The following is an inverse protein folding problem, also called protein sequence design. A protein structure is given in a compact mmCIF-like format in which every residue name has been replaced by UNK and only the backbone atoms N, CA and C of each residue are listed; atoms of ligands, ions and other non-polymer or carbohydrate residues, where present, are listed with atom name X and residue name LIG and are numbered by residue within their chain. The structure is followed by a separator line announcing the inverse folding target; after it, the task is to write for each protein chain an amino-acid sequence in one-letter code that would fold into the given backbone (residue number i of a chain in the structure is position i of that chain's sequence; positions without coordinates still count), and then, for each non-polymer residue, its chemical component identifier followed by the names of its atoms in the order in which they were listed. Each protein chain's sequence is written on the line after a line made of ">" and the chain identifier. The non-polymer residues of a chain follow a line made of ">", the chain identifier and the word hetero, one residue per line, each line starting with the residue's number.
data_IF_061319279191
#
_entry.id   IF_061319279191
#
_cell.length_a   1.000
_cell.length_b   1.000
_cell.length_c   1.000
_cell.angle_alpha   90.00
_cell.angle_beta   90.00
_cell.angle_gamma   90.00
#
_symmetry.space_group_name_H-M   'P 1'
#
loop_
_entity.id
_entity.type
_entity.pdbx_description
1 polymer ?
#
# COMPACT_ATOMS: atom_id res chain seq x y z
N UNK A 1 2.48 16.15 -17.56
CA UNK A 1 2.76 15.85 -18.82
C UNK A 1 3.35 15.50 -19.59
N UNK A 2 5.29 15.88 -18.96
CA UNK A 2 6.28 15.03 -19.54
C UNK A 2 6.22 13.35 -19.46
N UNK A 3 5.90 13.26 -18.55
CA UNK A 3 5.99 11.62 -17.90
C UNK A 3 4.34 11.17 -18.63
N UNK A 4 4.13 11.60 -18.80
CA UNK A 4 2.81 10.61 -19.07
C UNK A 4 2.82 10.43 -20.89
N UNK A 5 3.70 11.10 -21.64
CA UNK A 5 4.50 10.83 -23.07
C UNK A 5 4.53 10.06 -23.08
N UNK A 6 5.91 10.11 -22.35
CA UNK A 6 7.29 8.81 -21.92
C UNK A 6 7.28 7.53 -21.88
N UNK A 7 5.51 7.34 -20.63
CA UNK A 7 5.14 6.29 -20.65
C UNK A 7 4.31 5.37 -21.96
N UNK A 8 3.68 6.03 -22.02
CA UNK A 8 2.63 5.61 -23.61
C UNK A 8 3.05 5.53 -24.46
N UNK A 9 4.94 6.72 -25.07
CA UNK A 9 5.47 5.91 -25.72
C UNK A 9 6.36 4.37 -25.67
N UNK A 10 6.48 4.40 -24.35
CA UNK A 10 7.79 3.39 -24.23
C UNK A 10 6.58 2.23 -24.15
N UNK A 11 5.30 2.06 -23.59
CA UNK A 11 4.28 1.14 -23.98
C UNK A 11 3.90 1.04 -25.50
N UNK A 12 3.77 1.63 -25.98
CA UNK A 12 2.94 1.66 -27.57
C UNK A 12 4.65 1.29 -28.61
N UNK A 13 5.52 1.17 -28.03
CA UNK A 13 6.53 0.42 -28.58
C UNK A 13 7.19 -0.86 -27.71
N UNK A 14 6.49 -1.30 -26.86
CA UNK A 14 6.27 -2.97 -26.63
C UNK A 14 5.58 -3.73 -27.27
N UNK A 15 5.64 -4.94 -27.05
CA UNK A 15 4.78 -6.23 -27.20
C UNK A 15 3.92 -6.51 -26.08
N UNK A 16 4.61 -6.50 -24.97
CA UNK A 16 3.83 -6.50 -23.65
C UNK A 16 4.53 -5.96 -22.33
N UNK A 17 3.38 -5.39 -21.75
CA UNK A 17 4.03 -4.96 -20.62
C UNK A 17 3.24 -5.40 -19.40
N UNK A 18 4.00 -5.26 -18.17
CA UNK A 18 3.55 -5.53 -17.12
C UNK A 18 3.43 -4.34 -15.44
N UNK A 19 2.18 -4.57 -14.81
CA UNK A 19 1.87 -3.38 -14.29
C UNK A 19 2.12 -4.88 -12.83
N UNK A 20 2.61 -3.42 -11.79
CA UNK A 20 3.09 -4.65 -10.20
C UNK A 20 2.58 -3.38 -9.78
N UNK A 21 1.67 -3.72 -8.44
CA UNK A 21 2.65 -3.42 -6.77
C UNK A 21 3.65 -4.15 -6.31
N UNK A 22 3.54 -3.65 -4.78
CA UNK A 22 4.46 -4.33 -3.68
C UNK A 22 4.14 -6.09 -3.77
N UNK A 23 4.55 -6.73 -2.89
CA UNK A 23 4.56 -7.64 -2.10
C UNK A 23 3.18 -7.48 -0.94
N UNK A 24 2.15 -8.05 -1.00
CA UNK A 24 0.87 -7.48 -0.51
C UNK A 24 0.37 -5.76 -0.64
N UNK A 25 -0.19 -5.99 -1.66
CA UNK A 25 -0.88 -4.79 -2.53
C UNK A 25 -1.87 -4.24 -1.76
N UNK A 26 -2.07 -3.03 -1.26
CA UNK A 26 -3.31 -2.27 -0.99
C UNK A 26 -4.21 -2.26 -1.85
N UNK A 27 -5.04 -1.07 -1.46
CA UNK A 27 -6.09 -0.70 -2.27
C UNK A 27 -5.96 0.22 -2.93
N UNK A 28 -4.47 1.15 -2.77
CA UNK A 28 -4.21 2.21 -3.74
C UNK A 28 -3.14 1.43 -4.89
N UNK A 29 -2.13 0.52 -4.68
CA UNK A 29 -1.78 -0.33 -5.20
C UNK A 29 -2.47 -1.22 -6.12
N UNK A 30 -3.63 -1.30 -6.09
CA UNK A 30 -4.52 -2.57 -6.56
C UNK A 30 -5.47 -1.51 -7.82
N UNK A 31 -6.10 -0.60 -7.01
CA UNK A 31 -6.96 0.68 -8.24
C UNK A 31 -6.08 1.10 -8.94
N UNK A 32 -4.71 1.57 -8.91
CA UNK A 32 -4.08 2.17 -9.13
C UNK A 32 -3.58 1.45 -10.96
N UNK A 33 -2.64 0.20 -10.12
CA UNK A 33 -2.94 -1.31 -11.88
C UNK A 33 -4.07 -1.32 -12.32
N UNK A 34 -5.08 -1.78 -12.05
CA UNK A 34 -6.09 -1.70 -12.65
C UNK A 34 -6.92 -0.60 -13.60
N UNK A 35 -6.93 0.83 -12.92
CA UNK A 35 -7.01 1.77 -13.72
C UNK A 35 -6.21 1.93 -15.10
N UNK A 36 -5.13 2.04 -14.65
CA UNK A 36 -3.62 2.06 -15.62
C UNK A 36 -3.95 0.78 -16.56
N UNK A 37 -3.98 -0.25 -16.23
CA UNK A 37 -3.98 -1.16 -17.14
C UNK A 37 -5.48 -1.42 -18.33
N UNK A 38 -6.39 -1.11 -17.64
CA UNK A 38 -7.46 -0.65 -18.60
C UNK A 38 -7.35 0.40 -19.51
N UNK A 39 -6.57 1.50 -19.45
CA UNK A 39 -6.51 2.51 -20.00
C UNK A 39 -5.20 1.96 -20.87
N UNK A 40 -4.03 1.38 -20.78
CA UNK A 40 -3.30 1.26 -21.67
C UNK A 40 -3.57 0.20 -22.30
N UNK A 41 -4.87 -0.87 -22.56
CA UNK A 41 -5.52 -1.53 -23.12
C UNK A 41 -6.06 -0.83 -24.34
N UNK A 42 -6.66 -0.09 -23.78
CA UNK A 42 -7.31 1.09 -24.53
C UNK A 42 -6.58 1.67 -25.70
N UNK A 43 -5.69 2.39 -24.90
CA UNK A 43 -4.80 3.47 -25.86
C UNK A 43 -3.81 2.62 -27.12
N UNK A 44 -3.19 1.55 -26.48
CA UNK A 44 -2.39 0.39 -27.29
C UNK A 44 -3.20 -0.90 -27.24
N UNK A 45 -3.73 -0.92 -28.43
CA UNK A 45 -4.36 -2.22 -28.17
C UNK A 45 -3.61 -3.42 -28.62
N UNK A 46 -2.57 -2.85 -29.72
CA UNK A 46 -1.53 -4.10 -30.03
C UNK A 46 -0.72 -4.76 -29.07
N UNK A 47 -1.06 -4.18 -27.44
CA UNK A 47 0.29 -4.59 -26.90
C UNK A 47 -0.29 -5.47 -25.59
N UNK A 48 0.15 -6.30 -25.20
CA UNK A 48 -0.54 -6.98 -24.07
C UNK A 48 0.17 -6.58 -22.79
N UNK A 49 -1.08 -6.35 -22.16
CA UNK A 49 -0.77 -5.58 -20.93
C UNK A 49 -1.30 -6.51 -19.56
N UNK A 50 -0.81 -7.18 -18.78
CA UNK A 50 -1.14 -7.74 -17.83
C UNK A 50 -0.67 -7.17 -16.26
N UNK A 51 -1.85 -7.74 -15.02
CA UNK A 51 -1.19 -6.88 -13.73
C UNK A 51 -0.98 -7.99 -12.99
N UNK A 52 -0.19 -7.96 -12.88
CA UNK A 52 0.10 -9.01 -11.28
C UNK A 52 0.12 -8.67 -9.66
N UNK A 53 -0.23 -9.38 -9.22
CA UNK A 53 -0.33 -9.32 -7.57
C UNK A 53 -1.93 -10.34 -7.24
N UNK A 54 -1.98 -10.46 -5.80
CA UNK A 54 -3.38 -11.14 -5.23
C UNK A 54 -4.18 -9.84 -4.08
N UNK A 55 -5.53 -9.14 -5.51
CA UNK A 55 -6.30 -8.06 -4.49
C UNK A 55 -6.91 -8.94 -3.21
N UNK A 56 -6.96 -10.19 -3.07
CA UNK A 56 -7.49 -10.39 -1.89
C UNK A 56 -8.95 -10.15 -1.72
N UNK A 57 -9.88 -10.03 -0.71
CA UNK A 57 -10.98 -10.62 -0.85
C UNK A 57 -11.73 -9.21 -0.51
N UNK A 58 -11.09 -7.76 -0.81
CA UNK A 58 -11.17 -6.55 0.16
C UNK A 58 -11.33 -5.73 -1.34
N UNK A 59 -10.53 -6.51 -2.40
CA UNK A 59 -10.70 -5.78 -4.00
C UNK A 59 -10.91 -6.86 -5.05
N UNK A 60 -11.23 -7.98 -4.42
CA UNK A 60 -11.60 -8.79 -5.78
C UNK A 60 -12.83 -8.38 -6.65
N UNK A 61 -13.69 -7.48 -5.84
CA UNK A 61 -14.46 -7.29 -6.98
C UNK A 61 -14.64 -6.14 -7.86
N UNK A 62 -13.47 -5.69 -7.70
CA UNK A 62 -12.75 -4.44 -8.60
C UNK A 62 -12.68 -5.01 -9.80
N UNK A 63 -13.36 -4.82 -11.55
CA UNK A 63 -13.44 -4.65 -12.62
C UNK A 63 -11.53 -5.22 -12.75
N UNK A 64 -11.53 -6.28 -13.47
CA UNK A 64 -10.21 -6.85 -13.71
C UNK A 64 -9.36 -7.38 -12.62
N UNK A 65 -9.56 -7.63 -11.53
CA UNK A 65 -9.07 -7.95 -10.66
C UNK A 65 -8.70 -9.23 -10.49
N UNK A 66 -10.20 -10.13 -10.91
CA UNK A 66 -9.56 -11.76 -11.05
C UNK A 66 -9.00 -12.51 -12.37
N UNK A 67 -8.55 -11.28 -13.27
CA UNK A 67 -7.17 -11.74 -14.08
C UNK A 67 -6.32 -11.15 -13.73
N UNK A 68 -5.96 -10.89 -12.59
CA UNK A 68 -4.94 -10.88 -12.29
C UNK A 68 -3.86 -12.15 -12.02
N UNK A 69 -2.57 -12.07 -12.45
CA UNK A 69 -2.07 -12.75 -12.08
C UNK A 69 -0.75 -12.98 -10.75
N UNK A 70 -1.24 -14.42 -10.15
CA UNK A 70 0.09 -14.98 -9.10
C UNK A 70 1.73 -14.65 -9.51
N UNK A 71 2.17 -14.49 -8.57
CA UNK A 71 3.63 -14.90 -8.65
C UNK A 71 3.93 -16.03 -9.70
N UNK A 72 3.62 -16.95 -9.56
CA UNK A 72 4.50 -18.38 -10.20
C UNK A 72 3.44 -17.95 -12.01
N UNK A 73 2.40 -17.30 -12.27
CA UNK A 73 2.41 -16.94 -13.71
C UNK A 73 3.14 -15.96 -14.42
N UNK A 74 3.90 -15.18 -13.79
CA UNK A 74 4.73 -14.21 -14.10
C UNK A 74 5.70 -14.58 -14.55
N UNK A 75 5.36 -14.57 -16.30
CA UNK A 75 6.88 -14.76 -17.51
C UNK A 75 7.72 -13.54 -17.26
N UNK A 76 7.86 -13.15 -19.20
CA UNK A 76 8.65 -12.26 -19.50
C UNK A 76 7.95 -11.18 -20.06
N UNK A 77 8.85 -9.89 -20.12
CA UNK A 77 7.91 -8.70 -20.54
C UNK A 77 8.97 -7.69 -21.08
N UNK A 78 8.69 -7.12 -21.84
CA UNK A 78 9.40 -6.10 -22.57
C UNK A 78 9.41 -4.57 -21.48
N UNK A 79 8.09 -4.38 -20.93
CA UNK A 79 8.20 -3.15 -19.70
C UNK A 79 7.62 -4.23 -18.55
N UNK A 80 8.46 -3.25 -17.34
CA UNK A 80 7.56 -3.81 -15.93
C UNK A 80 7.51 -2.32 -15.91
N UNK A 81 6.23 -1.99 -15.09
CA UNK A 81 5.51 -0.85 -14.00
C UNK A 81 5.44 -1.12 -12.77
N UNK A 82 5.99 -0.70 -11.84
CA UNK A 82 5.69 -0.85 -10.44
C UNK A 82 4.95 0.75 -10.22
N UNK A 83 3.73 0.46 -9.14
CA UNK A 83 2.83 1.17 -8.82
C UNK A 83 2.85 1.40 -7.33
N UNK A 84 3.01 2.37 -6.32
CA UNK A 84 3.01 2.14 -5.08
C UNK A 84 3.92 1.64 -4.22
N UNK A 85 4.62 1.93 -4.57
CA UNK A 85 6.01 1.05 -3.57
C UNK A 85 7.62 0.78 -4.98
N UNK A 86 8.37 0.23 -4.63
CA UNK A 86 9.60 0.27 -5.70
C UNK A 86 9.92 -0.89 -5.27
N UNK A 87 11.06 -1.77 -6.44
CA UNK A 87 11.41 -2.70 -6.52
C UNK A 87 12.25 -3.42 -5.78
N UNK A 88 12.23 -3.09 -4.27
CA UNK A 88 12.80 -3.83 -3.03
C UNK A 88 11.56 -4.74 -2.59
N UNK A 89 10.39 -4.02 -2.99
CA UNK A 89 9.40 -4.90 -2.34
C UNK A 89 8.21 -6.25 -3.16
N UNK A 90 9.16 -6.20 -4.22
CA UNK A 90 8.60 -7.11 -5.51
C UNK A 90 8.40 -8.72 -5.15
N UNK A 91 7.72 -8.87 -5.37
CA UNK A 91 7.35 -10.95 -5.49
C UNK A 91 8.62 -11.51 -5.93
N UNK A 92 8.64 -12.50 -6.01
CA UNK A 92 10.13 -13.36 -6.28
C UNK A 92 9.97 -13.66 -8.16
N UNK A 93 8.63 -13.79 -8.49
CA UNK A 93 8.16 -13.67 -10.12
C UNK A 93 8.09 -12.79 -10.40
N UNK A 94 7.90 -11.34 -10.18
CA UNK A 94 7.37 -10.17 -10.75
C UNK A 94 9.35 -9.34 -10.64
N UNK A 95 9.83 -9.65 -9.72
CA UNK A 95 11.51 -9.28 -9.22
C UNK A 95 12.20 -9.60 -10.87
N UNK A 96 11.71 -11.16 -11.00
CA UNK A 96 12.63 -11.99 -12.10
C UNK A 96 12.46 -10.80 -13.36
N UNK A 97 10.77 -10.64 -13.50
CA UNK A 97 10.50 -10.34 -14.75
C UNK A 97 10.93 -8.54 -14.80
N UNK A 98 11.16 -8.39 -13.77
CA UNK A 98 11.53 -6.52 -13.79
C UNK A 98 12.98 -6.57 -13.62
N UNK A 99 13.95 -7.44 -13.58
CA UNK A 99 15.25 -7.12 -14.08
C UNK A 99 15.55 -7.78 -15.24
N UNK A 100 14.86 -8.68 -15.92
CA UNK A 100 14.52 -9.23 -17.54
C UNK A 100 14.28 -8.02 -18.38
N UNK A 101 13.45 -7.23 -17.78
CA UNK A 101 12.79 -6.23 -18.55
C UNK A 101 13.58 -5.35 -19.56
N UNK A 102 12.97 -4.72 -20.24
CA UNK A 102 14.08 -3.74 -21.49
C UNK A 102 14.04 -2.44 -21.14
N UNK A 103 13.01 -2.14 -20.76
CA UNK A 103 12.65 -0.62 -19.93
C UNK A 103 11.88 -1.07 -18.49
N UNK A 104 12.19 -0.24 -17.45
CA UNK A 104 11.63 -0.03 -16.05
C UNK A 104 10.76 0.97 -15.69
N UNK A 105 9.35 1.23 -15.27
CA UNK A 105 8.69 2.21 -14.78
C UNK A 105 8.51 2.12 -13.39
N UNK A 106 8.30 3.49 -12.47
CA UNK A 106 7.95 3.85 -11.15
C UNK A 106 6.70 5.25 -11.37
N UNK A 107 5.69 4.96 -10.53
CA UNK A 107 4.62 5.29 -10.37
C UNK A 107 4.37 5.22 -8.68
N UNK A 108 5.14 6.25 -7.85
CA UNK A 108 4.73 6.00 -6.76
C UNK A 108 4.62 7.66 -6.05
N UNK A 109 3.95 7.70 -4.91
CA UNK A 109 4.60 8.64 -3.85
C UNK A 109 5.02 8.40 -2.74
N UNK A 110 5.58 7.57 -1.99
CA UNK A 110 6.34 7.15 -1.01
C UNK A 110 7.93 7.57 -1.48
N UNK A 111 8.16 8.56 -0.22
CA UNK A 111 9.29 9.31 0.13
C UNK A 111 10.68 8.55 -0.19
N UNK A 112 10.59 6.77 0.82
CA UNK A 112 11.31 6.35 0.87
C UNK A 112 11.73 5.49 -0.23
N UNK A 113 10.70 5.23 -1.60
CA UNK A 113 10.90 4.42 -2.68
C UNK A 113 12.17 5.08 -3.44
N UNK A 114 13.28 4.23 -3.45
CA UNK A 114 14.55 4.16 -4.59
C UNK A 114 14.17 4.42 -5.91
N UNK A 115 14.99 5.19 -6.50
CA UNK A 115 14.67 5.46 -8.22
C UNK A 115 15.69 4.35 -9.01
N UNK A 116 16.59 3.48 -8.31
CA UNK A 116 17.49 2.78 -9.07
C UNK A 116 16.86 1.70 -9.77
N UNK A 117 17.25 1.57 -10.89
CA UNK A 117 17.04 0.07 -11.98
C UNK A 117 15.72 0.58 -12.85
N UNK A 118 15.27 2.07 -12.88
CA UNK A 118 13.96 2.30 -12.85
C UNK A 118 14.43 3.44 -14.28
N UNK A 119 14.06 3.35 -15.80
CA UNK A 119 13.76 3.93 -16.85
C UNK A 119 13.12 5.25 -16.89
N UNK A 120 12.04 5.01 -16.04
CA UNK A 120 10.84 6.00 -16.47
C UNK A 120 10.47 6.08 -14.64
N UNK A 121 11.25 6.81 -14.21
CA UNK A 121 10.89 6.96 -12.80
C UNK A 121 9.83 7.86 -12.95
N UNK A 122 8.42 8.00 -12.31
CA UNK A 122 8.07 9.06 -11.36
C UNK A 122 7.65 9.24 -10.24
N UNK A 123 8.24 9.63 -9.24
CA UNK A 123 7.85 9.87 -7.64
C UNK A 123 7.86 11.33 -7.24
N UNK A 124 6.58 11.18 -6.73
CA UNK A 124 5.72 12.81 -6.66
C UNK A 124 5.54 12.18 -4.90
N UNK A 125 6.04 12.83 -3.95
CA UNK A 125 5.56 12.45 -2.78
C UNK A 125 4.64 13.39 -1.75
N UNK A 126 4.49 14.58 -2.86
CA UNK A 126 3.37 15.32 -2.50
C UNK A 126 1.67 15.16 -2.87
N UNK A 127 1.48 13.89 -4.05
CA UNK A 127 0.58 13.66 -3.95
C UNK A 127 0.11 12.32 -2.96
N UNK A 128 -1.24 12.42 -2.78
CA UNK A 128 -2.20 12.05 -1.78
C UNK A 128 -2.20 10.52 -1.68
N UNK A 129 -2.15 10.07 -3.46
CA UNK A 129 -2.09 8.46 -3.80
C UNK A 129 -1.55 8.34 -4.58
N UNK A 130 -1.43 7.09 -5.06
CA UNK A 130 -1.22 6.78 -6.44
C UNK A 130 -2.18 6.88 -7.27
N UNK A 131 -3.04 6.47 -7.08
CA UNK A 131 -4.29 6.37 -7.30
C UNK A 131 -4.62 7.98 -8.82
N UNK A 132 -4.40 9.43 -7.21
CA UNK A 132 -4.45 10.47 -7.59
C UNK A 132 -3.65 10.75 -8.55
N UNK A 133 -1.88 10.10 -9.19
CA UNK A 133 -1.30 10.33 -10.15
C UNK A 133 -1.76 9.48 -11.22
N UNK A 134 -2.21 8.15 -11.22
CA UNK A 134 -3.09 7.66 -12.15
C UNK A 134 -4.28 8.43 -13.18
N UNK A 135 -4.91 8.94 -12.00
CA UNK A 135 -6.03 10.04 -12.48
C UNK A 135 -5.35 11.37 -13.59
N UNK A 136 -4.68 11.83 -12.87
CA UNK A 136 -3.76 12.78 -13.78
C UNK A 136 -3.30 12.11 -14.92
N UNK A 137 -2.52 11.10 -15.16
CA UNK A 137 -2.37 10.24 -16.35
C UNK A 137 -3.61 10.33 -17.12
N UNK A 138 -4.36 9.55 -16.91
CA UNK A 138 -5.64 9.36 -17.58
C UNK A 138 -6.20 10.78 -18.29
N UNK A 139 -6.34 11.85 -17.55
CA UNK A 139 -6.55 12.97 -17.69
C UNK A 139 -5.71 13.36 -19.00
N UNK A 140 -4.53 13.45 -18.75
CA UNK A 140 -3.23 13.99 -19.51
C UNK A 140 -3.64 13.11 -21.03
N UNK A 141 -4.12 11.96 -20.84
CA UNK A 141 -4.37 11.20 -22.06
C UNK A 141 -5.95 11.07 -22.59
N UNK A 142 -6.60 12.25 -22.14
CA UNK A 142 -8.10 12.28 -22.78
C UNK A 142 -8.60 11.03 -22.39
N UNK A 143 -8.95 10.19 -21.70
CA UNK A 143 -9.50 9.33 -21.28
C UNK A 143 -10.67 9.36 -20.46
N UNK A 144 -11.64 9.18 -21.68
CA UNK A 144 -12.76 9.25 -20.51
C UNK A 144 -13.37 8.19 -19.74
N UNK A 145 -13.41 9.39 -18.54
CA UNK A 145 -13.57 7.90 -17.40
C UNK A 145 -14.88 7.37 -17.34
N UNK A 146 -15.03 6.05 -16.82
CA UNK A 146 -16.58 5.15 -16.57
C UNK A 146 -16.90 5.09 -15.20
N UNK A 147 -17.69 4.03 -14.75
CA UNK A 147 -17.97 3.71 -13.18
C UNK A 147 -16.95 2.80 -13.04
N UNK A 148 -16.36 1.92 -13.67
CA UNK A 148 -14.95 0.78 -13.35
C UNK A 148 -13.71 1.87 -13.17
N UNK A 149 -13.58 2.54 -14.42
CA UNK A 149 -12.32 3.59 -13.55
C UNK A 149 -12.19 4.66 -12.37
N UNK A 150 -13.44 4.76 -11.94
CA UNK A 150 -14.05 5.79 -10.47
C UNK A 150 -13.91 4.85 -9.59
N UNK A 151 -14.85 2.96 -9.52
CA UNK A 151 -13.80 2.37 -8.42
C UNK A 151 -12.88 2.35 -8.39
N UNK A 152 -11.88 1.76 -9.15
CA UNK A 152 -10.66 1.22 -9.06
C UNK A 152 -9.94 2.33 -8.61
N UNK A 153 -9.68 3.80 -8.90
CA UNK A 153 -9.12 4.93 -9.02
C UNK A 153 -9.60 5.74 -7.14
N UNK A 154 -11.02 5.07 -6.91
CA UNK A 154 -11.97 6.03 -5.53
C UNK A 154 -11.47 4.87 -5.10
N UNK A 155 -11.29 3.99 -5.13
CA UNK A 155 -10.68 2.78 -3.66
C UNK A 155 -9.38 3.08 -3.32
N UNK A 156 -8.41 3.27 -4.05
CA UNK A 156 -6.95 3.64 -3.59
C UNK A 156 -7.22 4.60 -2.98
N UNK A 157 -7.72 6.38 -3.51
CA UNK A 157 -8.09 7.48 -2.79
C UNK A 157 -8.58 7.14 -1.44
N UNK A 158 -9.49 6.16 -0.95
CA UNK A 158 -9.94 5.89 0.29
C UNK A 158 -9.45 5.41 0.93
N UNK A 159 -8.45 4.43 0.48
CA UNK A 159 -7.00 3.53 1.40
C UNK A 159 -6.31 4.62 2.07
N UNK A 160 -5.82 5.08 1.32
CA UNK A 160 -4.37 6.30 1.35
C UNK A 160 -5.14 7.23 2.33
N UNK A 161 -6.12 8.30 1.90
CA UNK A 161 -6.72 8.81 2.84
C UNK A 161 -6.84 8.76 4.00
N UNK A 162 -7.93 7.08 4.46
CA UNK A 162 -8.25 6.73 5.39
C UNK A 162 -9.77 7.32 5.40
N UNK A 163 -10.66 7.14 3.95
CA UNK A 163 -11.70 8.24 3.98
C UNK A 163 -11.49 9.32 4.33
N UNK A 164 -10.45 10.48 3.60
CA UNK A 164 -10.38 11.78 4.30
C UNK A 164 -10.17 11.92 5.27
N UNK A 165 -9.67 11.48 6.52
CA UNK A 165 -9.33 11.39 7.32
C UNK A 165 -7.80 11.77 8.09
N UNK A 166 -7.05 11.45 7.13
CA UNK A 166 -5.46 11.66 6.97
C UNK A 166 -4.88 12.88 6.55
N UNK A 167 -3.74 12.98 7.19
CA UNK A 167 -3.55 14.67 7.06
C UNK A 167 -2.76 15.03 5.12
N UNK A 168 -3.02 13.71 5.00
CA UNK A 168 -2.50 14.01 2.95
C UNK A 168 -3.34 14.62 2.03
N UNK A 169 -4.66 14.46 2.91
CA UNK A 169 -6.36 14.68 2.07
C UNK A 169 -6.10 16.45 1.95
N UNK A 170 -6.51 17.10 0.83
CA UNK A 170 -6.44 17.86 0.32
C UNK A 170 -7.50 18.22 -0.72
N UNK A 171 -7.99 20.00 -0.67
CA UNK A 171 -9.02 20.02 -1.45
C UNK A 171 -8.98 19.45 -3.07
N UNK A 172 -7.92 19.75 -3.55
CA UNK A 172 -7.78 18.63 -5.06
C UNK A 172 -8.46 17.17 -4.57
N UNK A 173 -7.98 16.70 -3.70
CA UNK A 173 -8.39 15.33 -3.38
C UNK A 173 -10.16 14.83 -3.57
N UNK A 174 -10.45 16.22 -2.64
CA UNK A 174 -12.21 15.77 -3.09
C UNK A 174 -12.71 16.42 -3.89
N UNK A 175 -12.13 17.01 -4.83
CA UNK A 175 -12.37 17.50 -6.08
C UNK A 175 -12.47 16.20 -7.16
N UNK A 176 -11.17 15.71 -7.05
CA UNK A 176 -11.37 14.19 -8.02
C UNK A 176 -12.51 13.02 -7.41
N UNK A 177 -12.25 13.07 -5.88
CA UNK A 177 -13.73 12.45 -5.82
C UNK A 177 -14.83 12.51 -6.02
N UNK A 178 -15.43 14.09 -5.89
CA UNK A 178 -16.39 14.77 -6.37
C UNK A 178 -16.77 14.05 -7.82
N UNK A 179 -15.97 14.41 -8.49
CA UNK A 179 -15.61 14.08 -10.39
C UNK A 179 -16.40 12.81 -9.96
N UNK A 180 -14.92 11.66 -9.25
CA UNK A 180 -15.04 10.15 -9.85
C UNK A 180 -16.61 9.57 -9.31
N UNK A 181 -17.37 9.96 -7.93
CA UNK A 181 -18.73 10.02 -7.49
C UNK A 181 -19.68 10.54 -8.42
N UNK A 182 -19.71 11.64 -9.30
CA UNK A 182 -20.67 12.11 -10.62
C UNK A 182 -20.67 10.48 -11.65
N UNK A 183 -19.96 9.77 -11.53
CA UNK A 183 -19.75 8.41 -12.32
C UNK A 183 -20.77 7.78 -12.15
N UNK A 184 -21.76 7.49 -10.98
CA UNK A 184 -22.76 6.70 -10.42
C UNK A 184 -21.82 5.64 -9.76
N UNK A 185 -20.47 5.81 -8.87
CA UNK A 185 -20.17 4.75 -7.72
C UNK A 185 -20.53 5.37 -6.72
N UNK A 186 -20.82 4.06 -5.39
CA UNK A 186 -21.25 3.51 -4.51
C UNK A 186 -20.41 3.87 -3.29
N UNK A 187 -20.43 5.28 -2.71
CA UNK A 187 -19.02 5.70 -1.97
C UNK A 187 -19.25 4.39 -0.76
N UNK A 188 -20.66 4.24 -0.04
CA UNK A 188 -20.47 3.43 1.14
C UNK A 188 -20.10 2.58 1.03
N UNK A 189 -20.37 1.65 -0.15
CA UNK A 189 -19.98 0.49 -0.87
C UNK A 189 -18.34 0.04 -1.11
N UNK A 190 -17.82 1.13 -1.30
CA UNK A 190 -16.58 1.05 -1.43
C UNK A 190 -16.11 1.57 0.00
N UNK A 191 -16.28 2.44 0.70
CA UNK A 191 -15.77 2.60 2.23
C UNK A 191 -15.89 1.01 3.27
N UNK A 192 -17.05 0.71 2.72
CA UNK A 192 -17.12 -0.60 3.64
C UNK A 192 -16.29 -1.69 3.18
N UNK A 193 -16.11 -1.95 1.97
CA UNK A 193 -15.85 -3.05 1.47
C UNK A 193 -14.06 -3.12 2.07
N UNK A 194 -13.05 -1.77 1.61
CA UNK A 194 -11.98 -0.89 1.46
C UNK A 194 -11.38 -1.37 3.21
N UNK A 195 -12.43 0.01 4.09
CA UNK A 195 -11.62 -0.24 5.70
C UNK A 195 -12.68 -0.75 6.45
N UNK A 196 -13.80 -1.03 6.40
CA UNK A 196 -14.60 -1.83 7.51
C UNK A 196 -15.01 -3.54 7.50
N UNK A 197 -14.82 -4.43 6.54
CA UNK A 197 -15.27 -5.61 6.32
C UNK A 197 -13.89 -6.12 6.93
N UNK A 198 -14.17 -7.15 7.93
CA UNK A 198 -13.48 -7.83 8.59
C UNK A 198 -14.36 -9.10 8.65
N UNK A 199 -13.25 -10.35 8.23
CA UNK A 199 -13.88 -11.40 8.89
C UNK A 199 -13.98 -11.78 10.36
N UNK A 200 -14.69 -12.36 10.80
CA UNK A 200 -15.20 -13.05 12.64
C UNK A 200 -13.52 -13.25 13.06
N UNK A 201 -12.88 -13.85 12.36
CA UNK A 201 -11.37 -14.17 12.90
C UNK A 201 -10.63 -12.63 13.41
N UNK A 202 -10.17 -11.75 11.90
CA UNK A 202 -10.06 -10.54 12.56
C UNK A 202 -10.48 -9.54 13.58
N UNK A 203 -12.35 -9.55 13.49
CA UNK A 203 -12.40 -9.05 14.79
C UNK A 203 -11.52 -9.79 16.17
N UNK A 204 -11.45 -11.00 16.27
CA UNK A 204 -11.26 -11.35 17.48
C UNK A 204 -9.98 -11.22 17.74
N UNK A 205 -9.12 -11.43 16.76
CA UNK A 205 -7.60 -10.98 16.75
C UNK A 205 -7.42 -9.29 16.86
N UNK A 206 -8.17 -8.38 16.67
CA UNK A 206 -7.98 -7.02 17.04
C UNK A 206 -9.02 -6.74 18.24
N UNK A 207 -9.64 -7.88 19.15
CA UNK A 207 -9.92 -7.83 20.53
C UNK A 207 -8.89 -8.29 21.41
N UNK A 208 -8.60 -9.28 20.97
CA UNK A 208 -7.02 -9.93 21.76
C UNK A 208 -6.05 -8.91 21.92
N UNK A 209 -5.46 -8.40 20.30
CA UNK A 209 -4.39 -7.20 20.88
C UNK A 209 -4.28 -5.74 21.89
N UNK A 210 -5.97 -5.45 21.58
CA UNK A 210 -6.88 -4.24 22.42
C UNK A 210 -6.47 -4.56 23.71
N UNK A 211 -7.24 -5.88 24.39
CA UNK A 211 -6.84 -6.20 25.62
C UNK A 211 -5.23 -6.43 25.97
N UNK A 212 -4.56 -6.99 25.48
CA UNK A 212 -3.07 -7.29 25.77
C UNK A 212 -2.15 -6.10 25.39
N UNK A 213 -2.85 -4.96 24.68
CA UNK A 213 -1.57 -3.61 24.31
C UNK A 213 -1.31 -2.63 25.77
N UNK A 214 0.02 -2.63 25.80
CA UNK A 214 0.12 -2.19 26.64
C UNK A 214 0.72 -0.42 26.19
N UNK A 215 0.71 0.47 27.35
CA UNK A 215 0.96 2.00 27.31
C UNK A 215 2.24 2.35 27.83
N UNK A 216 3.02 3.10 27.36
CA UNK A 216 4.51 3.42 28.04
C UNK A 216 4.73 4.86 27.77
N UNK A 217 5.84 5.06 28.50
CA UNK A 217 5.71 6.94 28.08
C UNK A 217 5.70 7.63 28.79
N UNK A 218 4.76 7.54 29.87
CA UNK A 218 3.53 8.66 30.28
C UNK A 218 2.17 8.09 29.91
N UNK A 219 1.96 7.69 29.13
CA UNK A 219 0.59 6.78 28.24
C UNK A 219 0.82 7.32 26.73
N UNK A 220 1.93 8.02 26.19
CA UNK A 220 2.17 9.00 25.00
C UNK A 220 2.57 7.92 23.62
N UNK A 221 2.84 6.39 24.58
CA UNK A 221 3.16 5.27 23.45
C UNK A 221 2.14 3.89 23.69
N UNK A 222 1.87 3.43 22.80
CA UNK A 222 1.02 2.26 22.83
C UNK A 222 1.61 0.77 22.16
N UNK A 223 1.68 -0.42 22.83
CA UNK A 223 2.64 -1.45 21.91
C UNK A 223 1.61 -2.62 22.31
N UNK A 224 0.86 -2.75 20.89
CA UNK A 224 0.21 -4.50 20.36
C UNK A 224 1.70 -5.58 19.75
N UNK A 225 0.79 -6.35 20.30
CA UNK A 225 1.70 -7.68 20.01
C UNK A 225 0.93 -8.71 19.34
N UNK A 226 1.24 -9.86 18.31
CA UNK A 226 0.92 -10.34 17.27
C UNK A 226 2.04 -11.70 17.67
N UNK A 227 1.09 -13.01 18.11
CA UNK A 227 2.32 -13.95 18.20
C UNK A 227 1.72 -15.13 17.04
N UNK A 228 2.60 -15.66 16.47
CA UNK A 228 2.29 -17.32 15.30
C UNK A 228 0.87 -18.09 16.74
N UNK A 229 1.12 -18.21 17.88
CA UNK A 229 0.42 -18.88 18.81
C UNK A 229 -0.99 -18.22 18.68
N UNK A 230 -0.79 -16.88 18.69
CA UNK A 230 -2.14 -16.15 18.99
C UNK A 230 -2.81 -16.38 17.56
N UNK A 231 -2.06 -16.56 16.28
CA UNK A 231 -2.54 -16.77 14.71
C UNK A 231 -3.18 -18.44 15.28
N UNK A 232 -2.82 -19.09 15.36
CA UNK A 232 -3.00 -20.51 15.81
C UNK A 232 -4.27 -20.73 16.11
N UNK A 233 -4.44 -19.74 17.71
CA UNK A 233 -5.46 -20.02 18.59
C UNK A 233 -6.78 -19.42 18.19
N UNK A 234 -6.62 -18.52 16.91
CA UNK A 234 -8.23 -17.78 16.73
C UNK A 234 -8.46 -18.21 15.29
N UNK A 235 -7.09 -19.00 15.01
CA UNK A 235 -7.51 -19.20 13.16
C UNK A 235 -7.32 -18.34 12.23
N UNK A 236 -7.03 -17.14 13.03
CA UNK A 236 -6.81 -15.97 11.82
C UNK A 236 -5.59 -15.89 11.17
N UNK A 237 -5.02 -14.84 10.06
CA UNK A 237 -3.90 -15.16 9.27
C UNK A 237 -3.55 -13.37 9.30
N UNK A 238 -2.73 -13.47 8.00
CA UNK A 238 -2.19 -11.89 7.87
C UNK A 238 -3.10 -10.98 7.22
N UNK A 239 -4.16 -11.72 6.97
CA UNK A 239 -5.02 -10.35 6.23
C UNK A 239 -5.95 -10.17 7.39
N UNK A 240 -5.96 -10.21 8.56
CA UNK A 240 -6.32 -10.06 9.79
C UNK A 240 -5.96 -9.40 10.48
N UNK A 241 -4.79 -8.59 10.19
CA UNK A 241 -3.49 -7.69 10.76
C UNK A 241 -4.56 -6.53 10.62
N UNK A 242 -4.53 -5.84 9.42
CA UNK A 242 -5.03 -4.78 9.16
C UNK A 242 -6.06 -3.95 9.71
N UNK A 243 -5.60 -2.56 9.95
CA UNK A 243 -6.56 -1.85 10.95
C UNK A 243 -6.06 -1.86 12.64
N UNK A 244 -5.47 -2.62 12.80
CA UNK A 244 -4.99 -3.15 14.10
C UNK A 244 -4.57 -1.75 15.04
N UNK A 245 -3.32 -1.43 13.80
CA UNK A 245 -2.20 -0.67 14.79
C UNK A 245 -2.93 1.07 14.40
N UNK A 246 -4.08 1.06 13.69
CA UNK A 246 -4.66 2.18 13.52
C UNK A 246 -5.21 2.73 14.54
N UNK A 247 -6.51 1.63 15.59
CA UNK A 247 -7.07 2.06 16.69
C UNK A 247 -6.14 1.77 17.60
N UNK A 248 -5.54 1.34 17.80
CA UNK A 248 -4.62 1.69 19.07
C UNK A 248 -3.69 3.20 18.69
N UNK A 249 -3.54 3.41 17.86
CA UNK A 249 -2.97 5.46 17.68
C UNK A 249 -4.37 5.82 17.69
N UNK A 250 -5.46 5.43 17.85
CA UNK A 250 -6.71 6.31 18.23
C UNK A 250 -7.10 6.46 20.04
N UNK A 251 -6.29 5.99 20.96
CA UNK A 251 -6.14 5.92 22.35
C UNK A 251 -6.37 7.53 22.61
N UNK A 252 -6.60 8.18 23.13
CA UNK A 252 -6.74 9.32 23.93
C UNK A 252 -4.96 9.65 24.66
N UNK A 253 -4.50 10.79 24.22
CA UNK A 253 -2.87 10.67 25.05
C UNK A 253 -1.96 10.22 23.75
N UNK A 254 -2.04 8.97 23.16
CA UNK A 254 -1.39 8.16 22.59
C UNK A 254 -1.01 9.24 21.48
N UNK A 255 0.91 9.50 21.35
CA UNK A 255 1.46 9.96 19.86
C UNK A 255 1.95 8.96 19.07
N UNK A 256 2.16 7.78 19.46
CA UNK A 256 2.94 6.75 18.63
C UNK A 256 2.67 5.40 19.35
N UNK A 257 1.50 4.82 18.18
CA UNK A 257 1.38 3.20 18.18
C UNK A 257 2.50 2.40 17.64
N UNK A 258 2.66 1.08 18.29
CA UNK A 258 3.56 0.27 17.27
C UNK A 258 2.69 -1.20 17.71
N UNK A 259 2.89 -2.22 16.28
CA UNK A 259 2.40 -3.03 16.34
C UNK A 259 2.77 -4.39 15.90
N UNK A 260 3.18 -5.34 16.67
CA UNK A 260 4.27 -6.01 16.38
C UNK A 260 3.97 -7.48 15.69
N UNK A 261 4.02 -8.11 15.04
CA UNK A 261 3.54 -9.51 14.64
C UNK A 261 5.01 -10.23 14.14
N UNK A 262 5.11 -11.39 15.00
CA UNK A 262 5.87 -12.45 15.16
C UNK A 262 5.53 -13.17 13.24
N UNK A 263 6.76 -13.23 12.49
CA UNK A 263 7.23 -13.43 11.20
C UNK A 263 7.36 -15.13 11.48
N UNK A 264 8.27 -15.64 12.41
CA UNK A 264 9.02 -16.39 12.28
C UNK A 264 10.14 -16.56 13.55
N UNK A 265 10.71 -17.53 13.93
CA UNK A 265 11.32 -17.71 15.49
C UNK A 265 12.76 -16.65 15.47
N UNK A 266 12.94 -15.95 14.49
CA UNK A 266 13.87 -14.53 14.56
C UNK A 266 13.46 -13.44 13.85
N UNK A 267 12.11 -13.26 13.42
CA UNK A 267 11.52 -11.86 12.67
C UNK A 267 10.26 -11.31 13.14
N UNK A 268 10.27 -10.25 13.14
CA UNK A 268 9.40 -9.89 13.64
C UNK A 268 8.91 -8.50 12.45
N UNK A 269 7.63 -8.24 12.20
CA UNK A 269 7.25 -7.39 11.47
C UNK A 269 6.45 -6.52 12.20
N UNK A 270 7.21 -5.21 12.31
CA UNK A 270 7.22 -3.82 13.09
C UNK A 270 5.70 -2.97 11.75
N UNK A 271 4.72 -2.28 12.17
CA UNK A 271 3.90 -1.34 12.14
C UNK A 271 4.09 -0.19 12.68
N UNK A 272 4.01 0.75 12.53
CA UNK A 272 4.06 2.48 13.14
C UNK A 272 3.08 3.13 12.59
N UNK A 273 2.46 3.71 13.86
CA UNK A 273 1.68 5.04 13.43
C UNK A 273 1.85 6.45 14.48
N UNK A 274 1.88 7.16 13.85
CA UNK A 274 1.96 8.64 14.55
C UNK A 274 1.27 9.91 14.73
N UNK A 275 0.85 9.91 15.86
CA UNK A 275 -0.21 11.79 15.58
C UNK A 275 0.68 12.63 15.94
N UNK A 276 1.79 12.66 16.42
CA UNK A 276 2.85 13.72 16.85
C UNK A 276 3.62 14.10 16.01
N UNK A 277 5.17 14.91 16.45
CA UNK A 277 6.24 14.72 15.96
C UNK A 277 6.39 13.76 16.10
N UNK A 278 6.40 13.28 15.78
CA UNK A 278 7.95 11.52 15.75
C UNK A 278 7.39 11.21 14.05
N UNK A 279 8.56 11.22 13.87
CA UNK A 279 8.86 10.76 12.10
C UNK A 279 8.55 9.44 12.15
N UNK A 280 8.04 8.41 12.12
CA UNK A 280 8.18 6.80 12.18
C UNK A 280 9.16 6.18 10.94
N UNK A 281 8.68 6.84 9.78
CA UNK A 281 9.70 6.48 8.59
C UNK A 281 11.23 6.54 8.87
N UNK A 282 11.51 7.89 9.59
CA UNK A 282 13.02 7.61 10.10
C UNK A 282 13.08 6.75 10.89
N UNK A 283 12.35 6.70 11.83
CA UNK A 283 12.42 5.35 13.19
C UNK A 283 12.90 4.10 12.23
N UNK A 284 11.42 3.64 11.62
CA UNK A 284 11.91 2.53 10.95
C UNK A 284 13.22 2.54 9.69
N UNK A 285 13.52 3.15 9.24
CA UNK A 285 14.43 2.72 8.86
C UNK A 285 15.72 2.89 10.05
N UNK A 286 15.91 3.43 10.85
CA UNK A 286 16.92 3.05 12.31
C UNK A 286 16.73 2.08 12.70
N UNK A 287 15.60 1.51 12.66
CA UNK A 287 15.65 -0.28 13.32
C UNK A 287 15.52 -0.98 12.18
N UNK A 288 15.96 -1.21 10.75
CA UNK A 288 16.32 -1.70 9.74
C UNK A 288 16.54 -1.28 7.88
N UNK A 289 17.34 -1.64 7.57
CA UNK A 289 17.58 -1.26 6.16
C UNK A 289 16.54 -1.39 5.27
N UNK A 290 15.52 -2.36 5.53
CA UNK A 290 14.25 -2.54 4.93
C UNK A 290 13.08 -1.66 5.58
N UNK A 291 13.38 -0.74 6.32
CA UNK A 291 12.20 -0.13 6.86
C UNK A 291 11.88 1.39 6.11
N UNK A 292 10.52 1.60 6.23
CA UNK A 292 10.46 2.89 5.03
C UNK A 292 8.66 3.26 5.60
N UNK A 293 8.20 4.29 4.92
CA UNK A 293 7.08 4.38 4.63
C UNK A 293 6.73 6.14 4.65
N UNK A 294 5.58 6.90 5.72
CA UNK A 294 5.36 8.13 5.50
C UNK A 294 5.89 8.21 6.83
N UNK A 295 6.51 9.91 6.91
CA UNK A 295 6.39 10.03 8.59
C UNK A 295 4.97 9.95 9.46
N UNK A 296 3.61 9.91 9.49
CA UNK A 296 2.79 9.06 9.84
C UNK A 296 2.47 7.91 10.21
N UNK A 297 2.92 7.07 8.99
CA UNK A 297 2.57 5.35 9.14
C UNK A 297 3.89 5.09 8.10
N UNK A 298 4.30 4.31 8.82
CA UNK A 298 5.67 3.80 8.66
C UNK A 298 5.54 1.85 9.08
N UNK A 299 6.64 1.13 8.59
CA UNK A 299 6.93 -0.27 8.71
C UNK A 299 8.40 -0.85 8.97
N UNK A 300 9.03 -1.77 9.17
CA UNK A 300 9.59 -2.30 8.91
C UNK A 300 9.94 -3.75 9.41
N UNK A 301 11.37 -5.05 8.35
CA UNK A 301 11.21 -6.34 8.95
C UNK A 301 12.32 -6.24 9.85
N UNK A 302 12.41 -7.06 11.47
CA UNK A 302 12.78 -6.72 11.83
C UNK A 302 13.79 -8.29 12.07
N UNK A 303 14.84 -8.39 12.47
CA UNK A 303 15.81 -10.03 12.27
C UNK A 303 16.08 -10.12 13.92
N UNK A 304 14.55 -10.19 14.46
CA UNK A 304 14.68 -10.40 15.94
C UNK A 304 13.43 -11.20 16.13
N UNK A 305 13.25 -12.31 17.40
CA UNK A 305 12.16 -12.96 18.18
C UNK A 305 11.44 -11.79 18.37
N UNK A 306 9.89 -11.99 18.57
CA UNK A 306 8.93 -11.08 18.67
C UNK A 306 9.16 -10.38 20.45
N UNK A 307 9.97 -10.66 21.66
CA UNK A 307 10.21 -10.24 22.39
C UNK A 307 11.37 -9.48 22.77
N UNK A 308 12.58 -9.23 21.69
CA UNK A 308 13.94 -8.46 21.39
C UNK A 308 13.37 -7.93 20.92
N UNK A 309 12.42 -7.71 19.51
CA UNK A 309 12.12 -6.42 18.80
C UNK A 309 11.12 -5.94 19.37
N UNK A 310 9.97 -6.69 20.70
CA UNK A 310 9.05 -5.56 21.11
C UNK A 310 9.97 -4.86 22.14
N UNK A 311 10.97 -5.13 23.03
CA UNK A 311 11.75 -4.18 23.97
C UNK A 311 13.17 -3.23 23.07
N UNK A 312 13.42 -3.63 22.13
CA UNK A 312 13.77 -2.54 21.02
C UNK A 312 13.20 -1.52 20.29
N UNK A 313 12.31 -1.93 19.94
CA UNK A 313 11.12 -0.70 18.96
C UNK A 313 10.51 0.14 20.24
N UNK A 314 10.37 -0.42 21.30
CA UNK A 314 9.93 0.58 22.83
C UNK A 314 11.07 0.77 22.97
N UNK A 315 12.35 0.76 23.36
CA UNK A 315 13.46 1.80 23.49
C UNK A 315 13.90 3.27 22.90
N UNK A 316 13.57 2.58 21.43
CA UNK A 316 13.41 3.40 20.21
C UNK A 316 12.49 4.40 20.26
N UNK A 317 11.02 3.88 20.14
CA UNK A 317 10.01 5.34 20.36
C UNK A 317 10.15 6.00 21.44
N UNK A 318 10.61 5.84 23.12
CA UNK A 318 10.85 6.45 24.10
C UNK A 318 11.68 7.23 23.63
N UNK A 319 12.94 6.76 22.81
CA UNK A 319 13.99 7.92 22.85
C UNK A 319 13.26 8.89 21.73
N UNK A 320 12.20 8.96 20.83
CA UNK A 320 12.40 9.86 19.82
C UNK A 320 11.17 10.65 20.10
N UNK A 321 10.75 10.36 21.81
CA UNK A 321 9.75 11.14 22.40
C UNK A 321 10.62 11.92 23.07
N UNK A 322 11.82 11.83 23.30
CA UNK A 322 12.17 12.87 24.47
C UNK A 322 12.78 13.98 23.82
#
# INVERSE_FOLDING_TARGET
>A
MHQAHLLLDAVSRSRSVLLTGPDGPDGDSIGACLALARALRGLAPGVRIDVAGQPGFRYDWLAGAADMLSDGQVGTYDGVVVLDGDRTRLTHGVARAFAAARWTGLIDHHRSSGLDGYTLPWLEPAAESTCIMVYDLLAAWGVALDRDYAEALYTGIIFDTGAFRYSNTRASTHRVAAELLALGIEHWTICERVLMERRFTGLRLHARVCDQARLCAGSRVVVGRISRATFAELGADELDVEGIVDALQHVSGVEVAALLVERGASRTKVSLRSRGKVDVAALAQSLSEHGGGHAKAAGASLPWALPDAEARVEAALIAALA
#
